data_IF_249018185390
#
_entry.id   IF_249018185390
#
_cell.length_a   1.000
_cell.length_b   1.000
_cell.length_c   1.000
_cell.angle_alpha   90.00
_cell.angle_beta   90.00
_cell.angle_gamma   90.00
#
_symmetry.space_group_name_H-M   'P 1'
#
loop_
_entity.id
_entity.type
_entity.pdbx_description
1 polymer ?
#
# COMPACT_ATOMS: atom_id res chain seq x y z
N UNK A 1 1.01 28.91 62.80
CA UNK A 1 0.15 28.63 61.71
C UNK A 1 1.47 27.95 60.82
N UNK A 2 1.84 26.76 60.79
CA UNK A 2 2.84 26.19 60.30
C UNK A 2 2.50 25.28 58.51
N UNK A 3 3.28 26.16 57.60
CA UNK A 3 2.59 26.08 56.09
C UNK A 3 4.05 24.96 55.66
N UNK A 4 3.32 23.79 55.71
CA UNK A 4 3.97 22.54 54.75
C UNK A 4 4.22 22.64 53.57
N UNK A 5 5.45 23.28 53.05
CA UNK A 5 5.91 23.30 51.43
C UNK A 5 5.92 21.57 51.21
N UNK A 6 5.01 21.23 49.92
CA UNK A 6 5.61 20.07 49.47
C UNK A 6 5.98 20.06 48.21
N UNK A 7 7.31 19.60 48.51
CA UNK A 7 8.26 19.59 46.92
C UNK A 7 7.91 18.07 46.12
N UNK A 8 7.27 18.65 45.36
CA UNK A 8 7.30 17.75 44.13
C UNK A 8 8.54 17.80 43.61
N UNK A 9 9.45 16.46 43.08
CA UNK A 9 10.56 15.76 42.92
C UNK A 9 9.79 15.25 41.44
N UNK A 10 9.90 15.96 40.41
CA UNK A 10 9.91 15.21 38.88
C UNK A 10 10.87 14.37 38.91
N UNK A 11 10.83 13.25 38.60
CA UNK A 11 11.85 12.62 37.86
C UNK A 11 11.54 12.57 36.71
N UNK A 12 12.52 13.14 35.92
CA UNK A 12 12.51 13.18 34.30
C UNK A 12 13.18 11.64 34.26
N UNK A 13 12.76 10.17 33.66
CA UNK A 13 13.19 9.21 33.34
C UNK A 13 13.52 9.42 31.79
N UNK A 14 15.08 9.46 31.60
CA UNK A 14 15.35 9.82 29.93
C UNK A 14 15.12 8.11 29.52
N UNK A 15 14.03 7.94 28.77
CA UNK A 15 13.87 7.29 28.13
C UNK A 15 15.40 6.76 26.89
N UNK A 16 16.44 5.58 27.48
CA UNK A 16 17.18 5.09 26.44
C UNK A 16 16.68 4.92 25.31
N UNK A 17 16.91 4.93 24.25
CA UNK A 17 16.20 4.69 23.04
C UNK A 17 17.78 3.38 22.64
N UNK A 18 17.49 2.57 23.00
CA UNK A 18 18.31 1.38 22.33
C UNK A 18 18.43 2.15 20.85
N UNK A 19 19.83 1.38 19.98
CA UNK A 19 20.34 1.86 18.56
C UNK A 19 19.19 0.81 17.62
N UNK A 20 18.71 1.45 16.80
CA UNK A 20 18.27 0.10 16.06
C UNK A 20 18.82 -0.56 15.01
N UNK A 21 18.38 -1.87 15.34
CA UNK A 21 19.07 -2.91 13.97
C UNK A 21 19.50 -2.36 12.62
N UNK A 22 20.05 -2.54 12.02
CA UNK A 22 20.64 -2.57 10.64
C UNK A 22 19.12 -3.50 9.86
N UNK A 23 18.67 -4.61 10.01
CA UNK A 23 17.66 -5.12 10.26
C UNK A 23 16.52 -4.29 10.59
N UNK A 24 16.08 -3.55 11.75
CA UNK A 24 14.87 -2.79 11.69
C UNK A 24 14.95 -1.92 10.48
N UNK A 25 16.00 -1.10 10.72
CA UNK A 25 16.28 -0.29 9.52
C UNK A 25 15.65 -0.77 7.75
N UNK A 26 16.30 -1.51 7.43
CA UNK A 26 15.52 -2.11 6.43
C UNK A 26 14.18 -2.67 6.02
N UNK A 27 13.82 -2.94 7.07
CA UNK A 27 12.58 -3.23 7.31
C UNK A 27 11.45 -2.29 6.93
N UNK A 28 11.63 -1.34 8.07
CA UNK A 28 11.11 0.00 8.34
C UNK A 28 11.03 0.74 6.55
N UNK A 29 11.85 0.46 5.69
CA UNK A 29 12.31 1.03 4.77
C UNK A 29 11.09 0.47 4.06
N UNK A 30 11.62 -0.64 3.42
CA UNK A 30 10.64 -1.75 3.00
C UNK A 30 8.84 -1.27 3.01
N UNK A 31 8.48 -1.32 3.99
CA UNK A 31 7.16 -0.77 4.51
C UNK A 31 6.72 -0.06 3.96
N UNK A 32 7.96 1.20 4.49
CA UNK A 32 7.36 2.21 3.75
C UNK A 32 7.76 2.93 2.29
N UNK A 33 8.40 1.99 1.55
CA UNK A 33 8.13 1.92 -0.04
C UNK A 33 6.95 1.32 -0.05
N UNK A 34 6.71 0.06 0.43
CA UNK A 34 5.10 -0.61 -0.30
C UNK A 34 4.30 0.51 -0.03
N UNK A 35 3.81 1.00 1.39
CA UNK A 35 2.86 1.93 1.87
C UNK A 35 2.75 3.15 0.37
N UNK A 36 4.00 3.48 0.17
CA UNK A 36 3.78 4.32 -0.60
C UNK A 36 3.36 4.52 -2.33
N UNK A 37 4.01 3.10 -2.59
CA UNK A 37 3.62 2.60 -4.10
C UNK A 37 1.76 1.86 -3.73
N UNK A 38 1.70 1.53 -2.84
CA UNK A 38 -0.23 1.19 -2.81
C UNK A 38 -0.56 2.48 -2.81
N UNK A 39 -0.30 3.13 -1.75
CA UNK A 39 -0.83 4.43 -2.10
C UNK A 39 -1.53 5.06 -3.59
N UNK A 40 -0.43 5.46 -3.92
CA UNK A 40 -0.61 6.03 -5.35
C UNK A 40 -1.60 5.61 -6.57
N UNK A 41 -1.18 3.81 -6.44
CA UNK A 41 -1.58 3.11 -7.45
C UNK A 41 -3.23 2.74 -6.80
N UNK A 42 -3.73 3.39 -5.23
CA UNK A 42 -4.91 3.06 -5.11
C UNK A 42 -5.60 3.92 -5.93
N UNK A 43 -5.04 5.54 -5.84
CA UNK A 43 -5.40 6.85 -6.18
C UNK A 43 -5.61 6.55 -7.86
N UNK A 44 -4.87 5.77 -8.72
CA UNK A 44 -4.96 5.57 -10.04
C UNK A 44 -5.38 5.07 -10.55
N UNK A 45 -5.97 3.59 -9.80
CA UNK A 45 -6.99 2.76 -9.43
C UNK A 45 -8.30 3.10 -9.39
N UNK A 46 -8.73 3.92 -8.66
CA UNK A 46 -9.81 5.18 -8.45
C UNK A 46 -10.00 5.65 -9.70
N UNK A 47 -9.15 6.68 -9.91
CA UNK A 47 -9.47 7.40 -11.32
C UNK A 47 -9.68 6.63 -12.74
N UNK A 48 -9.01 5.74 -12.53
CA UNK A 48 -9.48 4.79 -13.72
C UNK A 48 -10.21 3.66 -13.61
N UNK A 49 -11.00 3.34 -12.53
CA UNK A 49 -12.49 2.81 -12.63
C UNK A 49 -13.50 4.22 -12.70
N UNK A 50 -13.71 5.28 -12.67
CA UNK A 50 -14.31 6.25 -13.23
C UNK A 50 -14.26 6.76 -14.04
N UNK A 51 -13.09 6.50 -14.81
CA UNK A 51 -12.85 6.74 -16.36
C UNK A 51 -13.39 5.67 -17.19
N UNK A 52 -13.11 4.12 -16.74
CA UNK A 52 -13.93 2.84 -17.35
C UNK A 52 -15.29 2.96 -17.46
N UNK A 53 -15.71 3.57 -16.34
CA UNK A 53 -17.67 3.68 -16.13
C UNK A 53 -18.34 4.37 -16.60
N UNK A 54 -17.48 5.71 -17.44
CA UNK A 54 -17.64 6.48 -17.95
C UNK A 54 -18.13 6.32 -19.48
N UNK A 55 -16.71 5.37 -20.15
CA UNK A 55 -16.72 4.89 -20.97
C UNK A 55 -17.98 4.05 -21.61
N UNK A 56 -17.56 3.23 -20.16
CA UNK A 56 -19.02 2.05 -20.53
C UNK A 56 -20.26 2.41 -20.55
N UNK A 57 -20.36 3.42 -20.35
CA UNK A 57 -21.95 4.39 -19.97
C UNK A 57 -22.00 4.74 -21.75
N UNK A 58 -21.06 5.22 -22.34
CA UNK A 58 -20.71 5.70 -23.46
C UNK A 58 -21.16 4.74 -24.70
N UNK A 59 -21.31 3.26 -24.33
CA UNK A 59 -21.17 2.36 -25.10
C UNK A 59 -19.79 1.30 -25.48
N UNK A 60 -18.98 1.72 -24.44
CA UNK A 60 -17.66 1.21 -24.95
C UNK A 60 -17.73 -0.44 -23.58
N UNK A 61 -17.96 -1.45 -24.16
CA UNK A 61 -19.09 -2.63 -23.56
C UNK A 61 -17.41 -2.85 -22.50
N UNK A 62 -16.43 -2.95 -23.17
CA UNK A 62 -14.83 -3.55 -23.06
C UNK A 62 -14.42 -3.10 -21.27
N UNK A 63 -14.45 -1.54 -21.17
CA UNK A 63 -14.40 -1.14 -19.96
C UNK A 63 -14.66 -1.70 -18.75
N UNK A 64 -16.04 -2.32 -19.12
CA UNK A 64 -16.95 -2.67 -17.45
C UNK A 64 -16.10 -3.95 -17.03
N UNK A 65 -15.17 -4.57 -17.53
CA UNK A 65 -14.15 -5.62 -17.01
C UNK A 65 -13.08 -5.44 -16.76
N UNK A 66 -12.69 -4.30 -17.21
CA UNK A 66 -11.70 -3.32 -16.36
C UNK A 66 -12.02 -2.22 -15.48
N UNK A 67 -13.10 -1.89 -15.19
CA UNK A 67 -13.75 -0.85 -14.21
C UNK A 67 -13.77 -2.08 -12.91
N UNK A 68 -14.28 -3.08 -12.92
CA UNK A 68 -14.42 -4.04 -11.93
C UNK A 68 -13.21 -4.22 -11.45
N UNK A 69 -12.11 -4.82 -12.23
CA UNK A 69 -10.60 -5.07 -11.70
C UNK A 69 -9.97 -3.66 -11.21
N UNK A 70 -10.28 -2.95 -11.67
CA UNK A 70 -9.50 -1.39 -11.01
C UNK A 70 -10.15 -1.14 -9.79
N UNK A 71 -11.80 -1.22 -9.57
CA UNK A 71 -12.16 -1.01 -8.19
C UNK A 71 -11.72 -2.07 -7.12
N UNK A 72 -10.99 -3.52 -7.31
CA UNK A 72 -11.21 -4.12 -6.88
C UNK A 72 -9.05 -3.71 -6.19
N UNK A 73 -8.62 -3.42 -7.18
CA UNK A 73 -7.07 -3.11 -6.73
C UNK A 73 -7.42 -2.00 -5.78
N UNK A 74 -7.96 -1.03 -6.25
CA UNK A 74 -7.94 0.25 -5.30
C UNK A 74 -8.21 -0.20 -3.67
N UNK A 75 -9.09 -1.06 -3.68
CA UNK A 75 -9.33 -1.79 -2.50
C UNK A 75 -8.13 -2.21 -1.72
N UNK A 76 -7.60 -2.98 -2.60
CA UNK A 76 -6.38 -3.95 -2.33
C UNK A 76 -5.41 -3.69 -1.75
N UNK A 77 -4.77 -2.11 -2.31
CA UNK A 77 -4.18 -1.41 -2.23
C UNK A 77 -4.09 -0.65 -0.78
N UNK A 78 -5.30 0.28 -0.76
CA UNK A 78 -5.66 1.06 0.55
C UNK A 78 -5.40 -0.17 1.40
N UNK A 79 -5.85 -1.32 1.38
CA UNK A 79 -5.49 -1.74 3.02
C UNK A 79 -4.40 -2.26 3.18
N UNK A 80 -3.40 -2.81 1.97
CA UNK A 80 -2.35 -2.74 2.43
C UNK A 80 -1.42 -1.73 2.62
N UNK A 81 -1.52 -0.44 1.90
CA UNK A 81 -1.01 0.85 2.31
C UNK A 81 -0.96 0.88 3.52
N UNK A 82 -2.24 1.33 4.23
CA UNK A 82 -2.58 1.39 5.80
C UNK A 82 -1.72 0.09 6.43
N UNK A 83 -2.17 -0.98 6.62
CA UNK A 83 -0.93 -1.93 7.31
C UNK A 83 0.04 -1.43 6.95
N UNK A 84 1.40 -1.31 5.73
CA UNK A 84 2.40 -0.93 6.03
C UNK A 84 2.99 0.30 6.70
N UNK A 85 1.63 1.73 6.52
CA UNK A 85 2.27 2.58 7.24
C UNK A 85 1.93 2.44 9.03
N UNK A 86 1.54 1.67 9.30
CA UNK A 86 0.83 1.13 10.59
C UNK A 86 1.94 -0.20 10.87
N UNK A 87 3.06 -0.54 9.85
CA UNK A 87 3.88 -1.32 10.61
C UNK A 87 3.64 -2.64 10.89
N UNK A 88 2.30 -2.79 10.42
CA UNK A 88 1.34 -4.00 11.12
C UNK A 88 2.33 -5.25 10.28
N UNK A 89 2.90 -6.35 11.05
CA UNK A 89 3.29 -8.01 9.82
C UNK A 89 1.89 -8.63 8.94
N UNK A 90 0.96 -7.99 9.21
CA UNK A 90 -0.16 -8.73 8.39
C UNK A 90 -0.01 -8.16 7.14
N UNK A 91 0.53 -6.86 6.91
CA UNK A 91 1.13 -6.21 5.57
C UNK A 91 1.77 -7.47 4.66
N UNK A 92 2.72 -7.98 5.24
CA UNK A 92 4.06 -9.45 4.48
C UNK A 92 3.18 -10.17 4.12
N UNK A 93 2.08 -10.41 4.98
CA UNK A 93 1.27 -11.66 4.30
C UNK A 93 0.69 -11.67 3.29
N UNK A 94 0.09 -10.32 3.00
CA UNK A 94 -0.82 -9.49 2.36
C UNK A 94 -0.24 -9.22 0.72
N UNK A 95 0.92 -9.32 0.67
CA UNK A 95 1.66 -8.52 0.08
C UNK A 95 1.84 -9.50 -1.39
N UNK A 96 1.87 -11.08 -1.42
CA UNK A 96 1.71 -11.60 -3.04
C UNK A 96 0.30 -11.47 -3.24
N UNK A 97 -0.79 -11.35 -2.85
CA UNK A 97 -1.85 -11.31 -2.57
C UNK A 97 -2.34 -9.60 -3.58
N UNK A 98 -1.76 -8.72 -3.13
CA UNK A 98 -1.70 -7.60 -3.85
C UNK A 98 -1.27 -7.68 -5.25
N UNK A 99 0.19 -7.95 -5.00
CA UNK A 99 0.93 -7.72 -6.24
C UNK A 99 0.19 -8.80 -7.19
N UNK A 100 -0.74 -9.61 -6.91
CA UNK A 100 -1.40 -10.37 -7.81
C UNK A 100 -2.46 -9.28 -8.46
N UNK A 101 -2.99 -8.73 -7.40
CA UNK A 101 -4.33 -8.01 -7.75
C UNK A 101 -4.25 -6.74 -8.74
N UNK A 102 -2.53 -6.42 -8.81
CA UNK A 102 -2.28 -5.42 -8.90
C UNK A 102 -1.88 -5.55 -10.93
N UNK A 103 -1.53 -6.74 -10.79
CA UNK A 103 -0.83 -7.63 -12.10
C UNK A 103 -2.07 -7.90 -13.08
N UNK A 104 -3.22 -8.40 -12.79
CA UNK A 104 -4.34 -8.65 -13.18
C UNK A 104 -4.86 -7.61 -13.75
N UNK A 105 -5.11 -6.64 -13.09
CA UNK A 105 -5.23 -4.81 -13.48
C UNK A 105 -4.71 -4.37 -14.11
N UNK A 106 -2.84 -3.86 -14.15
CA UNK A 106 -2.57 -3.70 -15.49
C UNK A 106 -2.71 -4.97 -16.09
N UNK A 107 -2.86 -5.81 -16.89
CA UNK A 107 -3.10 -6.36 -17.41
C UNK A 107 -4.43 -6.32 -18.51
N UNK A 108 -5.18 -5.83 -17.57
CA UNK A 108 -6.73 -5.42 -18.07
C UNK A 108 -6.76 -3.62 -18.57
N UNK A 109 -5.79 -3.03 -18.14
CA UNK A 109 -5.73 -1.68 -18.60
C UNK A 109 -4.58 -1.79 -20.00
N UNK A 110 -3.66 -2.62 -20.18
CA UNK A 110 -3.09 -2.68 -21.11
C UNK A 110 -3.71 -3.12 -22.20
N UNK A 111 -4.64 -3.55 -21.94
CA UNK A 111 -5.34 -3.80 -23.87
C UNK A 111 -6.22 -2.66 -24.05
N UNK A 112 -5.53 -1.31 -24.16
CA UNK A 112 -6.15 -0.23 -24.56
C UNK A 112 -4.89 0.84 -24.80
N UNK A 113 -3.93 0.55 -25.72
CA UNK A 113 -2.75 0.78 -25.41
C UNK A 113 -2.79 2.47 -25.92
N UNK A 114 -3.91 2.77 -26.32
CA UNK A 114 -3.85 4.53 -27.20
C UNK A 114 -4.49 5.11 -25.81
N UNK A 115 -4.96 4.81 -24.74
CA UNK A 115 -5.76 5.73 -23.68
C UNK A 115 -4.93 5.77 -22.17
N UNK A 116 -4.19 7.17 -22.51
CA UNK A 116 -3.48 7.28 -21.69
C UNK A 116 -3.86 7.14 -19.96
N UNK A 117 -5.13 7.44 -19.16
CA UNK A 117 -5.55 6.97 -18.30
C UNK A 117 -5.15 5.53 -17.83
N UNK A 118 -5.65 4.70 -18.96
CA UNK A 118 -5.09 3.45 -18.70
C UNK A 118 -3.88 3.00 -19.01
N UNK A 119 -3.07 3.51 -19.21
CA UNK A 119 -1.53 3.43 -19.36
C UNK A 119 -0.86 3.69 -17.89
N UNK A 120 -1.10 5.23 -17.71
CA UNK A 120 -0.60 5.19 -16.36
C UNK A 120 -1.03 4.76 -15.06
N UNK A 121 -2.24 3.93 -15.37
CA UNK A 121 -3.06 3.06 -14.31
C UNK A 121 -2.08 1.70 -14.08
N UNK A 122 -1.73 1.21 -15.60
CA UNK A 122 -1.04 0.09 -15.91
C UNK A 122 0.39 0.07 -15.51
N UNK A 123 0.93 0.86 -15.34
CA UNK A 123 2.43 1.14 -14.98
C UNK A 123 2.29 1.50 -13.24
N UNK A 124 1.22 2.43 -12.82
CA UNK A 124 1.09 2.27 -11.49
C UNK A 124 1.01 1.06 -10.76
N UNK A 125 0.16 0.23 -11.30
CA UNK A 125 0.06 -1.61 -11.12
C UNK A 125 1.04 -2.17 -10.96
N UNK A 126 2.16 -2.08 -11.93
CA UNK A 126 3.16 -2.56 -12.37
C UNK A 126 4.33 -2.19 -10.84
N UNK A 127 4.19 -1.15 -10.78
CA UNK A 127 5.50 -0.34 -9.81
C UNK A 127 4.58 -1.26 -8.16
N UNK A 128 3.77 -0.68 -8.05
CA UNK A 128 3.16 -1.46 -7.06
C UNK A 128 3.41 -2.84 -7.01
N UNK A 129 2.79 -4.04 -7.79
CA UNK A 129 3.19 -5.21 -7.50
C UNK A 129 4.73 -5.79 -7.48
N UNK A 130 5.33 -4.91 -8.01
CA UNK A 130 6.59 -4.93 -8.09
C UNK A 130 7.32 -4.51 -5.92
N UNK A 131 7.07 -3.77 -5.34
CA UNK A 131 6.99 -3.45 -4.00
C UNK A 131 6.01 -4.17 -3.28
N UNK A 132 4.98 -4.43 -3.57
CA UNK A 132 4.26 -5.49 -2.66
C UNK A 132 4.65 -6.95 -2.67
N UNK A 133 5.59 -7.41 -3.62
CA UNK A 133 6.44 -9.00 -3.53
C UNK A 133 7.61 -8.56 -2.43
N UNK A 134 8.29 -7.35 -2.75
CA UNK A 134 9.51 -7.33 -1.95
C UNK A 134 9.01 -7.34 -0.65
N UNK A 135 7.95 -6.51 -0.26
CA UNK A 135 7.31 -6.64 1.09
C UNK A 135 7.11 -8.60 1.59
N UNK A 136 6.16 -9.16 1.07
CA UNK A 136 6.41 -10.45 0.73
C UNK A 136 7.13 -10.82 1.72
N UNK A 137 8.70 -10.91 0.86
CA UNK A 137 9.77 -11.65 1.36
C UNK A 137 10.26 -11.38 3.04
N UNK A 138 9.37 -10.44 3.59
CA UNK A 138 9.58 -9.82 5.11
C UNK A 138 8.62 -10.92 6.07
N UNK A 139 7.41 -11.34 5.33
CA UNK A 139 6.92 -12.35 5.78
C UNK A 139 7.54 -13.52 7.40
N UNK A 140 7.02 -14.04 7.91
CA UNK A 140 7.27 -14.83 8.74
C UNK A 140 7.61 -15.89 7.44
N UNK A 141 8.81 -16.36 7.88
CA UNK A 141 9.46 -17.62 6.86
C UNK A 141 8.85 -18.88 7.67
N UNK A 142 7.91 -19.32 6.57
CA UNK A 142 7.80 -21.02 6.74
C UNK A 142 8.69 -21.47 7.39
N UNK A 143 8.69 -21.78 8.80
CA UNK A 143 9.64 -22.78 9.33
C UNK A 143 9.48 -24.08 8.62
N UNK A 144 9.74 -24.95 7.79
CA UNK A 144 10.02 -26.04 7.85
C UNK A 144 9.73 -27.00 8.42
#
# INVERSE_FOLDING_TARGET
MMSFGVAILATIALASSAPRSVADEDHAKTFGFCAKHCAACQLECASCFDHCITHAAQGHKDHAATARLCGDCEKCCALVASLCAGKSPLAAHLGEGCAKCCDDCAAACEKFPDDKQMADCAKSCRDCAKACRELAKHGPHKKD
#
